data_IF_470959628319
#
_entry.id   IF_470959628319
#
_cell.length_a   1.000
_cell.length_b   1.000
_cell.length_c   1.000
_cell.angle_alpha   90.00
_cell.angle_beta   90.00
_cell.angle_gamma   90.00
#
_symmetry.space_group_name_H-M   'P 1'
#
loop_
_entity.id
_entity.type
_entity.pdbx_description
1 polymer ?
#
# COMPACT_ATOMS: atom_id res chain seq x y z
N UNK A 1 20.62 -5.48 -15.83
CA UNK A 1 20.18 -7.18 -15.12
C UNK A 1 18.47 -7.35 -15.20
N UNK A 2 18.06 -8.04 -15.77
CA UNK A 2 16.26 -8.48 -15.62
C UNK A 2 16.37 -8.64 -13.94
N UNK A 3 15.24 -8.52 -13.25
CA UNK A 3 14.66 -8.60 -12.09
C UNK A 3 14.69 -10.04 -11.93
N UNK A 4 14.43 -10.80 -12.83
CA UNK A 4 14.17 -11.96 -12.59
C UNK A 4 15.68 -13.08 -12.66
N UNK A 5 16.53 -12.10 -12.86
CA UNK A 5 18.17 -12.95 -12.98
C UNK A 5 18.36 -12.33 -11.31
N UNK A 6 18.49 -11.18 -11.03
CA UNK A 6 18.90 -10.31 -9.39
C UNK A 6 18.28 -10.97 -9.01
N UNK A 7 16.43 -11.74 -8.61
CA UNK A 7 15.76 -12.68 -7.92
C UNK A 7 16.80 -14.08 -7.53
N UNK A 8 17.01 -14.34 -8.77
CA UNK A 8 17.53 -15.48 -8.85
C UNK A 8 18.73 -15.60 -8.13
N UNK A 9 19.75 -14.58 -8.49
CA UNK A 9 21.19 -14.39 -7.37
C UNK A 9 21.10 -14.46 -6.56
N UNK A 10 19.82 -13.57 -5.60
CA UNK A 10 20.02 -12.54 -4.53
C UNK A 10 19.48 -14.47 -3.78
N UNK A 11 18.62 -14.66 -3.83
CA UNK A 11 18.30 -16.17 -3.32
C UNK A 11 19.62 -17.29 -3.60
N UNK A 12 20.47 -17.03 -4.09
CA UNK A 12 21.51 -17.87 -3.88
C UNK A 12 22.39 -17.63 -2.97
N UNK A 13 22.26 -16.40 -2.11
CA UNK A 13 23.15 -16.18 -1.45
C UNK A 13 23.70 -14.52 -2.18
N UNK A 14 23.67 -14.60 -3.04
CA UNK A 14 24.58 -13.22 -3.17
C UNK A 14 24.13 -11.58 -3.05
N UNK A 15 24.91 -11.32 -2.12
CA UNK A 15 24.21 -10.47 -1.24
C UNK A 15 24.31 -8.44 -2.16
N UNK A 16 24.88 -8.26 -3.22
CA UNK A 16 24.85 -7.31 -3.86
C UNK A 16 23.45 -7.64 -5.12
N UNK A 17 22.86 -8.58 -5.36
CA UNK A 17 21.91 -8.77 -6.07
C UNK A 17 20.84 -8.76 -5.08
N UNK A 18 20.69 -9.01 -3.81
CA UNK A 18 19.60 -8.62 -2.58
C UNK A 18 19.50 -7.12 -2.61
N UNK A 19 20.67 -6.54 -2.42
CA UNK A 19 20.78 -5.35 -2.26
C UNK A 19 20.78 -4.06 -3.37
N UNK A 20 20.65 -4.82 -4.51
CA UNK A 20 20.02 -4.09 -5.58
C UNK A 20 18.80 -3.44 -6.04
N UNK A 21 18.35 -5.29 -5.30
CA UNK A 21 16.59 -5.07 -5.21
C UNK A 21 16.13 -4.32 -4.21
N UNK A 22 16.77 -4.42 -3.14
CA UNK A 22 16.34 -4.10 -1.58
C UNK A 22 16.02 -2.37 -1.88
N UNK A 23 17.22 -1.44 -2.04
CA UNK A 23 17.22 -0.37 -2.34
C UNK A 23 16.65 0.10 -3.32
N UNK A 24 15.92 -0.39 -4.80
CA UNK A 24 14.94 0.06 -5.74
C UNK A 24 13.65 0.09 -5.07
N UNK A 25 13.47 -1.12 -4.62
CA UNK A 25 12.10 -0.73 -4.23
C UNK A 25 11.78 -0.99 -2.67
N UNK A 26 12.23 -0.86 -1.16
CA UNK A 26 12.06 -0.62 -0.33
C UNK A 26 11.34 0.64 -0.09
N UNK A 27 11.28 1.92 -0.44
CA UNK A 27 10.73 2.73 -0.35
C UNK A 27 9.14 2.81 -1.32
N UNK A 28 8.77 2.06 -2.12
CA UNK A 28 7.28 2.10 -2.46
C UNK A 28 6.78 1.02 -1.56
N UNK A 29 7.43 -0.54 -1.49
CA UNK A 29 6.82 -1.43 -0.64
C UNK A 29 6.62 -1.15 0.80
N UNK A 30 7.17 0.10 1.33
CA UNK A 30 7.11 0.94 2.97
C UNK A 30 6.22 1.59 2.67
N UNK A 31 6.14 2.65 1.88
CA UNK A 31 5.14 3.54 1.46
C UNK A 31 3.72 2.85 1.07
N UNK A 32 3.65 2.14 0.55
CA UNK A 32 2.61 1.04 0.29
C UNK A 32 1.84 0.44 1.57
N UNK A 33 2.89 -0.35 2.47
CA UNK A 33 2.26 -0.46 3.76
C UNK A 33 1.78 0.03 5.01
N UNK A 34 2.72 1.20 4.48
CA UNK A 34 2.34 2.74 5.66
C UNK A 34 0.65 3.38 5.28
N UNK A 35 0.54 3.53 3.89
CA UNK A 35 -0.49 3.92 3.98
C UNK A 35 -1.85 2.70 3.73
N UNK A 36 -1.62 1.74 4.12
CA UNK A 36 -2.47 0.79 4.14
C UNK A 36 -2.51 0.93 6.00
N UNK A 37 -1.67 0.43 6.85
CA UNK A 37 -1.67 0.34 7.86
C UNK A 37 -2.03 1.42 9.30
N UNK A 38 -1.33 2.40 8.17
CA UNK A 38 -1.36 3.97 9.15
C UNK A 38 -0.19 4.23 10.31
N UNK A 39 0.36 2.92 10.47
CA UNK A 39 1.85 2.87 11.74
C UNK A 39 2.66 2.59 10.73
N UNK A 40 4.36 3.01 11.06
CA UNK A 40 5.13 3.30 10.76
C UNK A 40 5.99 1.61 11.05
N UNK A 41 5.60 1.52 12.34
CA UNK A 41 6.62 0.45 13.05
C UNK A 41 5.66 -1.12 12.22
N UNK A 42 4.83 -1.08 11.87
CA UNK A 42 3.41 -1.88 11.23
C UNK A 42 4.10 -1.91 9.70
N UNK A 43 4.37 -0.74 9.16
CA UNK A 43 5.23 -0.84 7.78
C UNK A 43 6.45 -1.31 7.65
N UNK A 44 6.98 -0.90 8.44
CA UNK A 44 9.01 -1.03 8.49
C UNK A 44 8.89 -2.83 8.57
N UNK A 45 7.72 -3.01 9.76
CA UNK A 45 7.74 -4.87 9.76
C UNK A 45 7.37 -5.86 8.66
N UNK A 46 6.07 -5.15 8.03
CA UNK A 46 6.17 -5.63 6.85
C UNK A 46 7.09 -5.60 5.68
N UNK A 47 7.74 -4.43 4.95
CA UNK A 47 8.48 -4.25 4.47
C UNK A 47 9.66 -5.03 4.64
N UNK A 48 10.44 -5.48 5.61
CA UNK A 48 11.48 -6.51 6.20
C UNK A 48 10.77 -7.92 5.65
N UNK A 49 9.55 -8.37 6.43
CA UNK A 49 8.74 -9.42 6.15
C UNK A 49 8.70 -9.71 4.48
N UNK A 50 8.16 -8.62 3.99
CA UNK A 50 7.84 -9.04 2.25
C UNK A 50 9.46 -8.99 1.73
N UNK A 51 10.45 -8.89 2.14
CA UNK A 51 11.87 -9.13 1.36
C UNK A 51 12.33 -10.14 1.62
N UNK A 52 12.14 -10.43 2.90
CA UNK A 52 12.55 -12.30 3.22
C UNK A 52 11.10 -13.15 2.95
N UNK A 53 10.41 -12.86 2.73
CA UNK A 53 9.88 -13.78 2.13
C UNK A 53 9.53 -13.80 0.27
N UNK A 54 10.65 -12.88 -0.52
CA UNK A 54 10.79 -12.92 -1.60
C UNK A 54 12.03 -13.83 -1.83
N UNK A 55 12.94 -13.45 -0.67
CA UNK A 55 14.46 -14.76 -0.93
C UNK A 55 13.40 -16.17 -0.54
N UNK A 56 12.72 -15.88 0.29
CA UNK A 56 12.48 -17.45 0.83
C UNK A 56 10.87 -18.35 0.16
N UNK A 57 10.42 -17.64 -0.36
CA UNK A 57 9.31 -17.88 -1.45
C UNK A 57 9.64 -18.62 -2.57
N UNK A 58 8.18 -19.09 -3.40
CA UNK A 58 8.51 -19.64 -4.43
C UNK A 58 9.28 -18.76 -5.34
N UNK A 59 9.44 -19.31 -6.61
CA UNK A 59 10.52 -18.77 -7.45
C UNK A 59 9.34 -17.26 -8.10
N UNK A 60 9.69 -15.98 -8.23
CA UNK A 60 9.07 -15.13 -8.87
C UNK A 60 9.01 -15.41 -10.52
N UNK A 61 8.14 -15.23 -11.48
CA UNK A 61 8.05 -15.98 -12.07
C UNK A 61 7.83 -14.49 -12.80
N UNK A 62 8.51 -14.00 -13.86
CA UNK A 62 8.14 -12.56 -14.51
C UNK A 62 7.83 -12.74 -15.43
N UNK A 63 7.13 -13.86 -16.52
CA UNK A 63 6.11 -13.59 -17.15
C UNK A 63 5.00 -13.25 -16.75
N UNK A 64 4.41 -13.69 -15.41
CA UNK A 64 3.35 -13.43 -14.95
C UNK A 64 3.50 -11.83 -13.95
N UNK A 65 4.35 -11.12 -14.53
CA UNK A 65 4.40 -9.51 -14.05
C UNK A 65 5.99 -9.13 -13.85
N UNK A 66 6.01 -7.78 -13.24
CA UNK A 66 6.91 -7.09 -12.70
C UNK A 66 7.57 -7.37 -11.29
N UNK A 67 8.39 -7.26 -10.77
CA UNK A 67 9.24 -7.32 -9.83
C UNK A 67 7.82 -6.30 -8.61
N UNK A 68 8.03 -5.63 -9.07
CA UNK A 68 7.22 -4.49 -8.28
C UNK A 68 5.86 -4.90 -7.83
N UNK A 69 5.30 -5.37 -8.78
CA UNK A 69 3.76 -6.01 -8.69
C UNK A 69 3.97 -7.10 -7.89
N UNK A 70 4.39 -7.84 -7.94
CA UNK A 70 4.91 -9.32 -7.58
C UNK A 70 4.78 -8.81 -5.74
N UNK A 71 5.59 -7.74 -5.50
CA UNK A 71 6.16 -7.51 -4.32
C UNK A 71 4.99 -6.57 -3.57
N UNK A 72 4.53 -5.57 -4.12
CA UNK A 72 3.13 -5.49 -3.38
C UNK A 72 1.80 -6.32 -3.21
N UNK A 73 1.82 -7.64 -4.62
CA UNK A 73 1.41 -8.74 -3.59
C UNK A 73 1.60 -9.26 -2.62
N UNK A 74 2.91 -9.16 -2.26
CA UNK A 74 3.43 -10.21 -1.22
C UNK A 74 2.79 -9.23 0.09
N UNK A 75 3.61 -7.86 0.14
CA UNK A 75 2.80 -6.53 1.05
C UNK A 75 1.37 -6.54 1.01
N UNK A 76 0.61 -6.97 0.32
CA UNK A 76 -0.69 -6.82 0.97
C UNK A 76 -1.61 -8.19 1.30
N UNK A 77 -0.38 -9.15 1.31
CA UNK A 77 -1.07 -10.22 2.44
C UNK A 77 -0.67 -10.32 3.37
N UNK A 78 0.52 -9.63 3.61
CA UNK A 78 1.15 -9.14 4.91
C UNK A 78 0.39 -8.50 5.76
N UNK A 79 0.05 -7.24 4.74
CA UNK A 79 -0.83 -6.56 5.78
C UNK A 79 -2.02 -7.06 6.34
N UNK A 80 -2.95 -7.69 5.49
CA UNK A 80 -4.30 -8.16 5.56
C UNK A 80 -4.19 -9.19 6.75
N UNK A 81 -3.31 -10.47 7.02
CA UNK A 81 -3.03 -10.97 7.67
C UNK A 81 -2.47 -10.39 9.07
N UNK A 82 -2.13 -9.68 9.12
CA UNK A 82 -1.76 -8.47 10.59
C UNK A 82 -3.61 -7.65 10.94
N UNK A 83 -3.98 -7.14 10.11
CA UNK A 83 -5.21 -6.26 10.40
C UNK A 83 -6.28 -7.75 10.59
N UNK A 84 -6.55 -8.83 10.32
CA UNK A 84 -7.11 -10.13 10.91
C UNK A 84 -6.75 -10.56 12.35
N UNK A 85 -5.41 -10.10 12.68
CA UNK A 85 -5.27 -10.93 13.77
C UNK A 85 -5.19 -9.64 14.87
N UNK A 86 -5.12 -8.66 14.43
CA UNK A 86 -5.46 -7.36 15.28
C UNK A 86 -7.21 -7.04 15.49
N UNK A 87 -7.95 -7.28 14.28
CA UNK A 87 -9.03 -7.31 14.80
C UNK A 87 -9.47 -8.34 15.61
N UNK A 88 -9.04 -9.55 15.78
CA UNK A 88 -8.96 -10.73 16.73
C UNK A 88 -8.83 -10.55 18.02
N UNK A 89 -7.43 -10.18 18.54
CA UNK A 89 -7.30 -9.15 19.34
C UNK A 89 -7.72 -8.32 20.03
N UNK A 90 -8.63 -7.56 18.84
CA UNK A 90 -9.38 -6.17 19.49
C UNK A 90 -10.75 -6.96 19.53
N UNK A 91 -11.32 -8.03 19.69
CA UNK A 91 -12.34 -8.43 19.92
C UNK A 91 -12.10 -9.33 21.37
N UNK A 92 -11.45 -9.73 21.47
CA UNK A 92 -10.72 -10.14 23.24
C UNK A 92 -10.17 -9.58 23.93
N UNK A 93 -9.78 -7.71 23.82
CA UNK A 93 -9.29 -6.52 24.00
C UNK A 93 -10.58 -5.64 23.59
N UNK A 94 -11.21 -5.52 24.50
CA UNK A 94 -12.14 -4.08 24.33
C UNK A 94 -11.23 -2.91 24.87
N UNK A 95 -10.43 -2.24 24.04
CA UNK A 95 -10.16 -1.01 23.79
C UNK A 95 -8.89 -1.10 23.48
N UNK A 96 -8.86 -0.31 22.02
CA UNK A 96 -7.38 0.65 22.13
C UNK A 96 -7.77 1.23 19.85
N UNK A 97 -8.33 2.38 20.07
CA UNK A 97 -8.07 3.40 18.72
C UNK A 97 -6.46 3.48 18.34
N UNK A 98 -5.64 3.02 17.46
CA UNK A 98 -4.86 3.71 17.15
C UNK A 98 -4.60 4.77 16.36
N UNK A 99 -3.49 5.63 17.21
CA UNK A 99 -3.10 6.49 16.43
C UNK A 99 -2.50 6.81 15.44
N UNK A 100 -2.87 7.83 14.58
CA UNK A 100 -2.50 7.96 12.75
C UNK A 100 -0.90 8.78 13.39
N UNK A 101 0.10 8.43 13.51
CA UNK A 101 1.63 9.44 13.44
C UNK A 101 1.82 10.68 12.37
N UNK A 102 1.50 11.57 12.09
CA UNK A 102 2.10 12.51 11.66
C UNK A 102 2.68 13.90 11.46
N UNK A 103 3.74 13.98 11.02
CA UNK A 103 5.00 15.16 11.36
C UNK A 103 4.71 15.92 10.18
N UNK A 104 4.61 17.37 9.82
CA UNK A 104 4.81 18.13 8.93
C UNK A 104 4.25 19.18 8.92
N UNK A 105 4.73 20.41 8.37
CA UNK A 105 4.71 21.93 8.26
C UNK A 105 3.23 21.84 8.63
N UNK A 106 2.96 23.07 9.35
CA UNK A 106 1.27 23.36 9.91
C UNK A 106 0.65 23.38 8.79
N UNK A 107 0.50 23.98 7.97
CA UNK A 107 -0.61 24.41 6.75
C UNK A 107 -0.93 23.22 5.78
N UNK A 108 0.49 22.65 5.89
CA UNK A 108 0.33 21.48 4.32
C UNK A 108 0.06 20.01 5.34
N UNK A 109 0.73 20.46 6.63
CA UNK A 109 0.20 19.09 7.91
C UNK A 109 -0.96 19.02 7.80
N UNK A 110 -1.81 20.21 8.06
CA UNK A 110 -3.50 19.99 8.35
C UNK A 110 -4.07 18.87 6.97
N UNK A 111 -3.39 19.90 5.91
CA UNK A 111 -4.06 19.07 4.53
C UNK A 111 -4.31 17.39 4.85
N UNK A 112 -2.68 17.35 4.84
CA UNK A 112 -2.40 16.03 5.05
C UNK A 112 -2.86 15.36 5.93
N UNK A 113 -3.06 15.38 6.89
CA UNK A 113 -3.91 14.94 8.25
C UNK A 113 -5.26 14.76 7.79
N UNK A 114 -5.33 15.08 7.32
CA UNK A 114 -7.19 15.39 6.58
C UNK A 114 -7.11 14.37 5.71
N UNK A 115 -6.19 14.49 4.80
CA UNK A 115 -6.21 13.47 3.62
C UNK A 115 -5.97 11.91 4.42
N UNK A 116 -5.14 11.81 5.58
CA UNK A 116 -4.74 10.49 5.83
C UNK A 116 -5.78 9.98 6.40
N UNK A 117 -6.75 11.10 7.19
CA UNK A 117 -7.58 10.95 8.13
C UNK A 117 -8.93 10.05 7.09
N UNK A 118 -9.31 11.14 5.91
CA UNK A 118 -10.38 10.29 5.03
C UNK A 118 -9.76 8.84 4.32
N UNK A 119 -8.56 8.58 4.53
CA UNK A 119 -8.12 7.59 3.77
C UNK A 119 -8.22 6.81 4.86
N UNK A 120 -7.84 6.78 5.77
CA UNK A 120 -7.81 6.01 7.03
C UNK A 120 -9.23 5.54 7.55
N UNK A 121 -10.42 6.31 7.05
CA UNK A 121 -11.61 5.69 7.07
C UNK A 121 -12.32 4.44 5.54
N UNK A 122 -11.72 4.90 4.51
CA UNK A 122 -11.64 3.54 3.95
C UNK A 122 -12.00 2.13 4.16
N UNK A 123 -12.80 1.82 3.96
CA UNK A 123 -12.60 0.20 3.98
C UNK A 123 -11.49 -0.49 3.09
N UNK A 124 -10.81 -1.40 3.68
CA UNK A 124 -9.46 -1.91 3.57
C UNK A 124 -9.54 -1.62 1.80
N UNK A 125 -10.56 -2.67 1.21
CA UNK A 125 -10.70 -2.96 0.13
C UNK A 125 -10.26 -1.82 -1.03
N UNK A 126 -11.06 -0.78 -0.50
CA UNK A 126 -11.08 0.61 -1.32
C UNK A 126 -9.79 1.22 -1.20
N UNK A 127 -9.14 1.17 -0.09
CA UNK A 127 -7.76 2.24 0.06
C UNK A 127 -7.08 1.16 -0.26
N UNK A 128 -6.75 0.23 -0.22
CA UNK A 128 -5.39 -0.52 -0.98
C UNK A 128 -5.91 -0.30 -2.62
N UNK A 129 -6.94 -0.71 -3.40
CA UNK A 129 -7.19 -0.05 -4.24
C UNK A 129 -6.83 1.57 -5.38
N UNK A 130 -7.67 2.53 -4.41
CA UNK A 130 -6.82 3.83 -4.58
C UNK A 130 -5.20 3.40 -3.79
N UNK A 131 -4.76 3.49 -3.39
CA UNK A 131 -3.86 3.86 -3.12
C UNK A 131 -2.68 2.99 -4.38
N UNK A 132 -2.73 1.84 -4.85
CA UNK A 132 -2.35 0.72 -5.79
C UNK A 132 -2.42 1.96 -6.98
N UNK A 133 -3.63 2.46 -7.14
CA UNK A 133 -3.76 3.19 -8.87
C UNK A 133 -3.27 4.70 -8.69
N UNK A 134 -3.38 5.86 -7.12
CA UNK A 134 -2.94 7.07 -7.40
C UNK A 134 -1.51 7.39 -6.94
N UNK A 135 -0.67 6.33 -6.25
CA UNK A 135 0.38 6.76 -5.80
C UNK A 135 1.17 5.26 -6.54
N UNK A 136 0.84 4.72 -6.31
CA UNK A 136 1.89 3.45 -7.64
C UNK A 136 1.73 3.31 -9.05
N UNK A 137 0.54 3.95 -9.48
CA UNK A 137 0.64 4.73 -10.78
C UNK A 137 0.24 3.16 -11.52
N UNK A 138 -0.38 2.18 -10.87
CA UNK A 138 -0.82 0.96 -11.68
C UNK A 138 -1.88 0.77 -12.05
N UNK A 139 -1.63 0.09 -13.83
CA UNK A 139 -2.79 -0.11 -14.42
C UNK A 139 -3.96 -1.30 -13.49
N UNK A 140 -5.04 -0.62 -13.89
CA UNK A 140 -6.40 -1.49 -13.42
C UNK A 140 -5.76 -3.34 -13.64
N UNK A 141 -5.72 -3.54 -14.92
CA UNK A 141 -4.90 -4.46 -14.92
C UNK A 141 -4.05 -5.79 -13.50
N UNK A 142 -3.23 -4.90 -13.80
CA UNK A 142 -2.03 -4.92 -12.73
C UNK A 142 -2.64 -5.08 -11.29
N UNK A 143 -3.20 -4.13 -10.73
CA UNK A 143 -4.30 -3.91 -9.22
C UNK A 143 -5.46 -5.25 -9.16
N UNK A 144 -5.60 -5.89 -10.38
CA UNK A 144 -6.40 -6.76 -10.81
C UNK A 144 -5.93 -8.23 -9.87
N UNK A 145 -4.33 -8.09 -10.84
CA UNK A 145 -3.59 -9.20 -10.71
C UNK A 145 -3.12 -9.16 -8.91
N UNK A 146 -2.82 -7.74 -8.51
CA UNK A 146 -1.97 -7.96 -7.18
C UNK A 146 -3.23 -8.26 -5.93
N UNK A 147 -4.58 -7.85 -6.20
CA UNK A 147 -5.65 -8.07 -5.33
C UNK A 147 -6.61 -9.18 -5.55
N UNK A 148 -6.34 -10.25 -7.06
CA UNK A 148 -7.23 -11.40 -7.36
C UNK A 148 -8.54 -11.24 -7.68
N UNK A 149 -9.04 -10.03 -8.10
CA UNK A 149 -10.45 -10.04 -8.48
C UNK A 149 -10.05 -9.62 -10.23
N UNK A 150 -11.29 -9.39 -10.93
CA UNK A 150 -11.97 -9.09 -11.95
C UNK A 150 -11.39 -7.14 -12.27
N UNK A 151 -10.79 -6.64 -13.72
CA UNK A 151 -10.78 -5.26 -13.56
C UNK A 151 -12.07 -4.76 -13.29
N UNK A 152 -13.56 -5.28 -13.53
CA UNK A 152 -14.63 -4.45 -12.99
C UNK A 152 -14.81 -4.23 -11.45
N UNK A 153 -14.56 -5.09 -10.87
CA UNK A 153 -14.51 -5.54 -9.47
C UNK A 153 -13.47 -3.71 -8.98
N UNK A 154 -12.49 -4.42 -9.33
CA UNK A 154 -11.24 -3.07 -9.48
C UNK A 154 -11.90 -1.45 -10.03
N UNK A 155 -12.58 -1.40 -10.94
CA UNK A 155 -13.04 -0.40 -11.47
C UNK A 155 -14.62 0.00 -10.24
N UNK A 156 -15.42 -0.93 -9.62
CA UNK A 156 -15.98 -0.50 -9.01
C UNK A 156 -15.35 -0.16 -7.44
N UNK A 157 -14.82 -0.45 -6.91
CA UNK A 157 -13.82 -0.40 -5.49
C UNK A 157 -12.93 1.23 -5.57
N UNK A 158 -12.31 1.15 -6.94
CA UNK A 158 -12.15 2.88 -7.16
C UNK A 158 -13.07 3.89 -7.44
N UNK A 159 -14.22 3.18 -7.43
CA UNK A 159 -15.55 4.76 -8.25
C UNK A 159 -15.62 4.68 -6.46
N UNK A 160 -16.29 4.08 -5.59
CA UNK A 160 -16.14 4.05 -4.29
C UNK A 160 -15.40 4.78 -2.92
N UNK A 161 -14.19 4.47 -3.72
CA UNK A 161 -13.06 5.29 -2.63
C UNK A 161 -13.44 6.82 -3.01
N UNK A 162 -13.38 7.01 -4.30
CA UNK A 162 -13.21 8.22 -5.18
C UNK A 162 -14.49 9.30 -4.44
N UNK A 163 -15.95 8.77 -4.68
CA UNK A 163 -16.94 9.14 -4.49
C UNK A 163 -16.67 9.31 -2.23
N UNK A 164 -16.18 8.01 -1.50
CA UNK A 164 -16.13 8.40 -0.38
C UNK A 164 -15.47 9.51 0.08
N UNK A 165 -14.05 10.07 -0.72
CA UNK A 165 -12.85 10.90 -0.65
C UNK A 165 -13.36 12.21 -0.44
N UNK A 166 -13.67 12.22 -1.44
CA UNK A 166 -14.96 13.42 -2.44
C UNK A 166 -15.56 13.85 -1.00
N UNK A 167 -16.41 13.27 -0.67
CA UNK A 167 -17.41 13.79 0.34
C UNK A 167 -16.61 14.05 1.76
N UNK A 168 -15.60 13.08 1.97
CA UNK A 168 -14.82 13.35 3.56
C UNK A 168 -14.06 14.61 2.96
N UNK A 169 -13.74 15.04 2.06
CA UNK A 169 -12.73 16.34 1.92
C UNK A 169 -13.33 17.05 0.98
N UNK A 170 -14.78 17.32 1.10
CA UNK A 170 -15.34 18.22 0.60
C UNK A 170 -15.00 19.50 1.19
N UNK A 171 -15.02 19.60 2.89
CA UNK A 171 -14.79 21.07 3.36
C UNK A 171 -13.41 21.78 2.98
N UNK A 172 -12.21 20.80 2.48
CA UNK A 172 -11.08 21.61 2.11
C UNK A 172 -11.73 22.32 0.74
N UNK A 173 -12.24 21.11 -0.06
CA UNK A 173 -12.26 22.18 -1.49
C UNK A 173 -13.23 23.30 -1.64
N UNK A 174 -13.76 23.47 -0.09
CA UNK A 174 -14.53 24.88 -0.23
C UNK A 174 -13.73 26.24 0.41
N UNK A 175 -12.67 25.64 0.70
CA UNK A 175 -11.69 26.53 1.28
C UNK A 175 -10.50 27.04 0.02
N UNK A 176 -10.60 26.47 -0.85
CA UNK A 176 -9.67 26.94 -1.63
C UNK A 176 -10.68 27.28 -3.36
N UNK A 177 -11.14 28.13 -3.39
CA UNK A 177 -11.65 29.21 -4.99
C UNK A 177 -11.42 28.80 -5.81
N UNK A 178 -10.12 28.91 -6.15
CA UNK A 178 -9.14 28.91 -7.21
C UNK A 178 -9.05 27.44 -7.90
N UNK A 179 -9.29 26.42 -7.24
CA UNK A 179 -8.79 25.13 -7.88
C UNK A 179 -10.46 24.72 -8.63
N UNK A 180 -11.42 25.36 -9.42
CA UNK A 180 -12.71 25.12 -9.53
C UNK A 180 -12.34 24.36 -11.24
N UNK A 181 -11.18 25.12 -12.09
CA UNK A 181 -11.10 24.62 -13.45
C UNK A 181 -9.98 23.66 -13.30
N UNK A 182 -9.97 22.69 -13.37
CA UNK A 182 -9.06 21.57 -14.21
C UNK A 182 -9.89 20.42 -14.60
#
# INVERSE_FOLDING_TARGET
MADVDLVREARQGREQAFLTIYLRHRSPVFQFAWRLTGSRAAAEDVTQECFLALIRGAAFDGDRGGLRTYLFGITRNLVLRRLRISEREAEEAADATAPVDVLGDLLEAERSELVARAMAQLPMLQRETIVLFTFEELSLEEIAKITGVDVGAVKSRLHRARESLRTALAPLLIRDPERRCL
#
